data_IF_645707377687
#
_entry.id   IF_645707377687
#
_cell.length_a   1.000
_cell.length_b   1.000
_cell.length_c   1.000
_cell.angle_alpha   90.00
_cell.angle_beta   90.00
_cell.angle_gamma   90.00
#
_symmetry.space_group_name_H-M   'P 1'
#
loop_
_entity.id
_entity.type
_entity.pdbx_description
1 polymer ?
#
# COMPACT_ATOMS: atom_id res chain seq x y z
N UNK A 1 -8.50 -11.69 20.86
CA UNK A 1 -7.02 -11.95 21.63
C UNK A 1 -6.37 -10.45 21.07
N UNK A 2 -5.69 -9.84 22.01
CA UNK A 2 -5.06 -8.89 21.29
C UNK A 2 -3.98 -8.78 20.33
N UNK A 3 -3.36 -8.12 19.36
CA UNK A 3 -1.93 -8.42 18.57
C UNK A 3 -0.60 -8.31 19.56
N UNK A 4 -0.28 -9.26 19.26
CA UNK A 4 1.53 -9.52 20.10
C UNK A 4 2.76 -9.61 19.09
N UNK A 5 2.58 -9.37 17.87
CA UNK A 5 3.55 -9.76 16.88
C UNK A 5 3.20 -10.77 15.79
N UNK A 6 4.60 -10.37 14.87
CA UNK A 6 4.51 -11.44 13.67
C UNK A 6 5.54 -13.27 14.46
N UNK A 7 4.91 -13.94 14.64
CA UNK A 7 5.90 -15.14 14.86
C UNK A 7 6.86 -15.59 13.47
N UNK A 8 8.32 -15.68 14.23
CA UNK A 8 9.14 -16.51 13.08
C UNK A 8 8.52 -17.09 11.85
N UNK A 9 7.56 -18.09 12.33
CA UNK A 9 7.26 -19.05 11.55
C UNK A 9 6.42 -18.53 10.26
N UNK A 10 6.02 -16.81 10.31
CA UNK A 10 5.49 -16.22 8.97
C UNK A 10 6.81 -16.00 8.43
N UNK A 11 7.86 -15.79 8.54
CA UNK A 11 9.24 -15.24 7.66
C UNK A 11 9.43 -16.59 6.95
N UNK A 12 9.45 -17.80 7.72
CA UNK A 12 9.51 -19.29 7.44
C UNK A 12 8.87 -19.47 6.17
N UNK A 13 7.74 -19.79 6.61
CA UNK A 13 6.45 -19.42 5.61
C UNK A 13 6.45 -19.41 4.02
N UNK A 14 6.98 -17.61 4.17
CA UNK A 14 7.16 -17.10 3.02
C UNK A 14 8.30 -17.08 2.70
N UNK A 15 9.58 -17.75 3.14
CA UNK A 15 10.82 -18.06 2.80
C UNK A 15 10.45 -19.24 2.11
N UNK A 16 9.71 -19.99 2.25
CA UNK A 16 9.55 -21.63 1.67
C UNK A 16 9.00 -21.89 0.53
N UNK A 17 7.81 -20.45 0.28
CA UNK A 17 7.02 -20.18 -0.59
C UNK A 17 7.39 -19.71 -1.40
N UNK A 18 8.61 -18.82 -1.18
CA UNK A 18 9.62 -18.11 -2.15
C UNK A 18 10.26 -19.33 -3.27
N UNK A 19 10.54 -19.97 -2.27
CA UNK A 19 11.43 -21.09 -2.94
C UNK A 19 10.59 -22.31 -3.83
N UNK A 20 9.15 -22.83 -2.82
CA UNK A 20 8.52 -23.51 -3.48
C UNK A 20 7.21 -23.12 -3.72
N UNK A 21 6.82 -22.07 -4.85
CA UNK A 21 5.58 -21.75 -4.84
C UNK A 21 4.38 -22.63 -5.21
N UNK A 22 4.15 -23.98 -4.90
CA UNK A 22 3.28 -24.56 -5.47
C UNK A 22 1.81 -24.89 -4.35
N UNK A 23 1.16 -25.32 -5.01
CA UNK A 23 -0.49 -25.98 -4.44
C UNK A 23 0.06 -27.02 -3.45
N UNK A 24 0.86 -27.65 -3.48
CA UNK A 24 1.72 -28.56 -2.35
C UNK A 24 2.47 -28.15 -0.98
N UNK A 25 3.17 -26.98 -1.34
CA UNK A 25 3.49 -26.25 -0.63
C UNK A 25 2.58 -25.22 0.04
N UNK A 26 2.15 -25.13 -0.30
CA UNK A 26 0.60 -24.12 0.10
C UNK A 26 0.17 -25.38 1.12
N UNK A 27 -0.51 -26.04 0.53
CA UNK A 27 -1.41 -27.14 1.42
C UNK A 27 -0.84 -27.72 2.89
N UNK A 28 0.23 -27.98 2.40
CA UNK A 28 1.14 -28.73 3.36
C UNK A 28 1.70 -27.42 4.82
N UNK A 29 1.57 -26.50 4.26
CA UNK A 29 1.90 -25.33 5.33
C UNK A 29 1.02 -24.47 5.75
N UNK A 30 -0.23 -24.72 5.38
CA UNK A 30 -1.45 -24.13 5.45
C UNK A 30 -1.50 -23.67 6.84
N UNK A 31 -1.65 -23.99 7.72
CA UNK A 31 -1.50 -24.21 9.26
C UNK A 31 -0.66 -23.01 9.66
N UNK A 32 0.37 -23.10 9.30
CA UNK A 32 1.15 -21.59 9.22
C UNK A 32 0.87 -20.44 9.02
N UNK A 33 0.18 -20.75 7.69
CA UNK A 33 -0.57 -19.23 7.10
C UNK A 33 -1.54 -18.89 8.03
N UNK A 34 -2.31 -19.86 8.59
CA UNK A 34 -3.57 -19.60 9.15
C UNK A 34 -3.03 -18.80 10.18
N UNK A 35 -2.69 -19.54 11.26
CA UNK A 35 -1.83 -19.17 12.44
C UNK A 35 -1.03 -17.99 12.66
N UNK A 36 0.15 -18.21 11.50
CA UNK A 36 1.23 -17.06 11.69
C UNK A 36 1.45 -16.23 11.27
N UNK A 37 0.50 -15.61 9.90
CA UNK A 37 0.29 -14.72 8.87
C UNK A 37 -0.74 -14.04 9.30
N UNK A 38 -1.72 -15.02 8.70
CA UNK A 38 -3.25 -14.77 8.45
C UNK A 38 -3.89 -14.23 10.14
N UNK A 39 -3.92 -14.69 10.98
CA UNK A 39 -4.51 -14.60 11.87
C UNK A 39 -3.80 -12.98 13.14
N UNK A 40 -2.36 -13.30 13.05
CA UNK A 40 -2.10 -12.17 13.46
C UNK A 40 -2.11 -10.94 12.36
N UNK A 41 -1.90 -10.75 10.85
CA UNK A 41 -2.53 -9.44 9.98
C UNK A 41 -4.11 -9.33 10.74
N UNK A 42 -4.95 -10.37 10.77
CA UNK A 42 -6.57 -9.60 11.90
C UNK A 42 -6.07 -9.05 12.63
N UNK A 43 -5.50 -9.39 13.82
CA UNK A 43 -5.21 -9.12 14.84
C UNK A 43 -4.73 -7.42 15.11
N UNK A 44 -4.00 -7.32 14.06
CA UNK A 44 -2.89 -6.19 13.82
C UNK A 44 -4.22 -5.06 13.09
N UNK A 45 -5.01 -5.50 12.31
CA UNK A 45 -5.71 -4.38 11.37
C UNK A 45 -7.50 -4.21 12.34
N UNK A 46 -7.48 -5.11 13.53
CA UNK A 46 -8.90 -5.37 14.36
C UNK A 46 -8.40 -4.16 15.41
N UNK A 47 -7.01 -4.34 15.42
CA UNK A 47 -6.58 -3.36 16.69
C UNK A 47 -6.43 -2.06 15.70
N UNK A 48 -6.38 -1.39 15.50
CA UNK A 48 -6.36 -0.64 14.47
C UNK A 48 -7.53 0.48 13.77
N UNK A 49 -9.09 -0.92 13.75
CA UNK A 49 -9.90 -0.51 13.13
C UNK A 49 -10.79 1.03 13.55
N UNK A 50 -10.74 0.87 14.71
CA UNK A 50 -11.42 1.53 15.85
C UNK A 50 -11.09 3.47 15.34
N UNK A 51 -9.17 3.60 14.36
CA UNK A 51 -8.79 5.07 14.52
C UNK A 51 -8.72 4.97 12.75
N UNK A 52 -8.70 4.11 12.11
CA UNK A 52 -8.38 3.95 10.52
C UNK A 52 -9.78 3.32 9.95
N UNK A 53 -10.40 2.69 10.27
CA UNK A 53 -11.34 1.97 9.32
C UNK A 53 -10.96 0.44 9.30
N UNK A 54 -12.53 -0.37 9.28
CA UNK A 54 -12.15 -1.83 9.13
C UNK A 54 -11.36 -1.89 7.78
N UNK A 55 -10.07 -2.86 7.68
CA UNK A 55 -9.63 -3.71 6.92
C UNK A 55 -9.56 -4.60 6.10
N UNK A 56 -9.72 -5.14 4.66
CA UNK A 56 -9.74 -6.20 3.70
C UNK A 56 -8.59 -6.76 3.83
N UNK A 57 -8.59 -8.39 4.27
CA UNK A 57 -7.65 -8.40 4.10
C UNK A 57 -7.36 -9.26 2.59
N UNK A 58 -6.15 -8.88 1.87
CA UNK A 58 -6.14 -9.77 0.18
C UNK A 58 -6.27 -11.38 0.86
N UNK A 59 -6.75 -12.18 -0.23
CA UNK A 59 -6.35 -13.36 -0.10
C UNK A 59 -5.29 -13.99 -0.73
N UNK A 60 -4.73 -15.08 -0.41
CA UNK A 60 -3.30 -15.32 -0.87
C UNK A 60 -3.20 -15.77 -2.14
N UNK A 61 -4.16 -16.10 -2.98
CA UNK A 61 -4.25 -16.37 -4.48
C UNK A 61 -3.71 -15.15 -5.59
N UNK A 62 -2.86 -15.78 -6.52
CA UNK A 62 -2.75 -15.02 -7.31
C UNK A 62 -3.94 -15.12 -8.57
N UNK A 63 -3.91 -13.76 -9.47
CA UNK A 63 -4.83 -13.93 -10.29
C UNK A 63 -3.89 -14.11 -11.80
N UNK A 64 -3.78 -15.30 -12.24
CA UNK A 64 -2.35 -15.43 -13.15
C UNK A 64 -3.18 -15.74 -14.19
N UNK A 65 -4.69 -15.40 -14.66
CA UNK A 65 -5.02 -15.39 -16.14
C UNK A 65 -4.04 -14.97 -17.10
N UNK A 66 -4.06 -13.43 -16.79
CA UNK A 66 -3.53 -12.55 -17.79
C UNK A 66 -1.78 -12.20 -17.29
N UNK A 67 -1.15 -13.01 -15.83
CA UNK A 67 -0.01 -12.79 -15.44
C UNK A 67 1.58 -13.69 -16.61
N UNK A 68 2.39 -13.32 -16.55
CA UNK A 68 3.68 -14.05 -17.25
C UNK A 68 4.03 -14.86 -16.44
N UNK A 69 4.29 -14.72 -15.06
CA UNK A 69 4.57 -15.50 -13.87
C UNK A 69 3.01 -16.11 -13.62
N UNK A 70 3.40 -17.50 -13.73
CA UNK A 70 2.02 -18.52 -13.20
C UNK A 70 2.34 -19.31 -11.44
N UNK A 71 2.78 -18.28 -10.94
CA UNK A 71 3.02 -19.05 -9.31
C UNK A 71 1.95 -18.89 -8.86
N UNK A 72 0.69 -19.59 -8.14
CA UNK A 72 -0.06 -19.41 -8.04
C UNK A 72 -0.74 -18.57 -6.96
N UNK A 73 0.08 -18.43 -6.07
CA UNK A 73 0.48 -17.56 -4.22
C UNK A 73 1.20 -16.36 -4.70
N UNK A 74 0.37 -15.59 -3.85
CA UNK A 74 1.21 -13.86 -3.53
C UNK A 74 2.04 -14.50 -1.96
N UNK A 75 3.46 -13.66 -2.29
CA UNK A 75 4.58 -14.21 -1.81
C UNK A 75 4.16 -12.96 -0.10
N UNK A 76 3.25 -12.42 0.18
CA UNK A 76 2.97 -11.49 0.71
C UNK A 76 1.23 -11.80 1.06
N UNK A 77 1.44 -11.22 2.91
CA UNK A 77 0.13 -11.45 2.92
C UNK A 77 -0.38 -9.59 3.27
N UNK A 78 -0.93 -8.84 2.20
CA UNK A 78 -1.53 -7.41 2.44
C UNK A 78 -3.29 -7.57 3.25
N UNK A 79 -3.46 -5.76 3.47
CA UNK A 79 -4.80 -5.55 4.03
C UNK A 79 -4.49 -4.47 3.90
N UNK A 80 -5.79 -4.17 3.55
CA UNK A 80 -6.13 -2.73 2.49
C UNK A 80 -7.31 -1.95 3.92
N UNK A 81 -7.50 -0.81 4.23
CA UNK A 81 -8.01 0.01 5.01
C UNK A 81 -8.44 1.37 3.14
N UNK A 82 -10.01 0.90 2.95
CA UNK A 82 -10.42 1.99 1.86
C UNK A 82 -10.94 2.87 2.73
N UNK A 83 -10.61 4.29 2.66
CA UNK A 83 -10.91 5.50 2.97
C UNK A 83 -12.02 6.12 2.06
N UNK A 84 -11.57 5.97 0.84
CA UNK A 84 -12.30 6.14 -0.24
C UNK A 84 -12.17 5.27 -1.41
N UNK A 85 -13.13 5.01 -2.62
CA UNK A 85 -12.73 4.31 -3.33
C UNK A 85 -11.24 4.01 -4.10
N UNK A 86 -10.92 2.76 -3.47
CA UNK A 86 -9.12 2.94 -4.37
C UNK A 86 -8.10 3.96 -3.74
N UNK A 87 -8.22 4.93 -2.58
CA UNK A 87 -7.47 5.85 -1.62
C UNK A 87 -7.50 5.32 -0.58
N UNK A 88 -6.54 4.76 0.15
CA UNK A 88 -6.27 4.61 1.66
C UNK A 88 -5.17 3.70 2.37
N UNK A 89 -5.22 3.09 2.84
CA UNK A 89 -4.05 2.25 3.85
C UNK A 89 -3.85 1.20 3.36
N UNK A 90 -2.64 0.58 3.15
CA UNK A 90 -1.74 -0.30 2.92
C UNK A 90 -1.03 -0.90 3.92
N UNK A 91 -1.04 -2.53 4.93
CA UNK A 91 -0.06 -2.93 5.51
C UNK A 91 0.58 -4.21 4.46
N UNK A 92 1.25 -5.06 4.44
CA UNK A 92 1.75 -5.55 4.10
C UNK A 92 3.08 -6.76 4.75
N UNK A 93 3.31 -8.00 5.51
CA UNK A 93 3.93 -8.78 5.82
C UNK A 93 4.67 -9.95 4.42
N UNK A 94 5.78 -9.75 4.19
CA UNK A 94 6.31 -10.66 3.29
C UNK A 94 8.05 -11.21 4.44
N UNK A 95 8.52 -11.96 3.58
CA UNK A 95 9.42 -13.00 3.98
C UNK A 95 10.66 -11.55 4.09
N UNK A 96 10.94 -10.04 3.54
CA UNK A 96 11.80 -9.39 3.73
C UNK A 96 11.14 -8.22 4.63
N UNK A 97 9.78 -8.46 5.57
CA UNK A 97 9.69 -7.69 6.99
C UNK A 97 8.26 -7.29 6.24
N UNK A 98 8.13 -5.99 6.86
CA UNK A 98 6.45 -5.72 6.85
C UNK A 98 6.76 -4.31 6.15
N UNK A 99 5.74 -3.70 5.45
CA UNK A 99 5.69 -2.32 4.59
C UNK A 99 4.23 -2.17 4.63
N UNK A 100 4.51 -0.93 4.62
CA UNK A 100 3.43 0.14 4.84
C UNK A 100 3.22 0.81 3.93
N UNK A 101 1.82 1.18 3.15
CA UNK A 101 1.45 2.31 2.09
C UNK A 101 0.03 3.08 2.70
N UNK A 102 0.47 4.58 2.03
CA UNK A 102 -0.88 5.08 2.18
C UNK A 102 -1.07 6.23 0.73
N UNK A 103 -2.30 6.05 -0.24
CA UNK A 103 -2.69 6.81 -1.31
C UNK A 103 -3.48 6.21 -2.21
N UNK A 104 -3.09 6.20 -3.66
CA UNK A 104 -3.75 5.65 -4.61
C UNK A 104 -3.39 4.71 -5.29
N UNK A 105 -3.37 3.72 -5.27
CA UNK A 105 -2.88 2.53 -6.12
C UNK A 105 -3.50 2.22 -7.20
N UNK A 106 -4.58 2.23 -7.94
CA UNK A 106 -4.80 2.41 -9.43
C UNK A 106 -6.12 3.40 -9.41
N UNK A 107 -5.99 4.60 -10.62
CA UNK A 107 -7.02 5.66 -10.75
C UNK A 107 -8.20 5.01 -11.80
N UNK A 108 -9.19 5.78 -12.24
CA UNK A 108 -9.97 5.59 -13.73
C UNK A 108 -9.27 6.70 -13.85
N UNK A 109 -9.36 6.96 -15.49
CA UNK A 109 -9.34 8.10 -16.23
C UNK A 109 -9.78 9.15 -15.60
N UNK A 110 -10.83 9.03 -15.10
CA UNK A 110 -11.61 10.56 -14.54
C UNK A 110 -10.82 11.07 -13.36
N UNK A 111 -10.83 9.98 -12.48
CA UNK A 111 -9.59 10.22 -11.69
C UNK A 111 -8.07 10.73 -11.98
N UNK A 112 -7.70 10.43 -13.13
CA UNK A 112 -6.00 11.02 -13.69
C UNK A 112 -6.14 12.30 -13.83
N UNK A 113 -7.84 12.45 -14.56
CA UNK A 113 -7.83 14.15 -15.17
C UNK A 113 -7.89 14.93 -13.85
N UNK A 114 -8.56 14.71 -12.81
CA UNK A 114 -8.74 15.53 -11.78
C UNK A 114 -7.43 15.71 -10.99
N UNK A 115 -6.96 14.55 -10.79
CA UNK A 115 -5.19 14.99 -10.62
C UNK A 115 -4.65 15.45 -11.03
N UNK A 116 -4.16 15.53 -12.24
CA UNK A 116 -3.53 16.28 -13.13
C UNK A 116 -4.03 17.52 -12.78
N UNK A 117 -5.03 18.52 -13.15
CA UNK A 117 -6.11 19.82 -12.86
C UNK A 117 -5.41 19.99 -11.57
N UNK A 118 -5.41 19.17 -10.65
CA UNK A 118 -5.16 19.60 -9.33
C UNK A 118 -3.39 19.85 -8.94
N UNK A 119 -2.75 19.31 -9.89
CA UNK A 119 -1.42 18.98 -9.66
C UNK A 119 -1.17 20.64 -10.64
N UNK A 120 -1.53 20.99 -11.52
CA UNK A 120 -1.74 22.07 -12.40
C UNK A 120 -1.42 23.09 -11.69
N UNK A 121 -2.91 23.35 -11.22
CA UNK A 121 -3.18 24.49 -10.34
C UNK A 121 -2.07 24.94 -9.11
N UNK A 122 -1.56 26.41 -9.40
CA UNK A 122 -0.77 26.08 -7.99
C UNK A 122 -1.90 26.47 -6.62
N UNK A 123 -2.97 26.66 -6.46
CA UNK A 123 -3.36 27.05 -4.87
C UNK A 123 -3.34 25.52 -4.70
N UNK A 124 -3.52 24.16 -5.56
CA UNK A 124 -4.01 22.62 -4.99
C UNK A 124 -2.05 21.76 -5.16
N UNK A 125 -1.84 22.79 -6.16
CA UNK A 125 -0.24 21.55 -6.67
C UNK A 125 1.03 21.70 -5.18
N UNK A 126 1.22 23.28 -5.41
CA UNK A 126 2.19 23.77 -4.26
C UNK A 126 1.44 22.86 -2.88
N UNK A 127 0.24 22.80 -2.47
CA UNK A 127 0.34 21.89 -0.97
C UNK A 127 0.88 20.39 -1.81
N UNK A 128 0.18 19.85 -2.71
CA UNK A 128 0.70 18.59 -2.39
C UNK A 128 2.50 18.21 -2.67
N UNK A 129 3.22 19.30 -2.99
CA UNK A 129 4.47 19.25 -3.65
C UNK A 129 5.17 19.22 -2.05
N UNK A 130 4.59 20.39 -1.27
CA UNK A 130 5.24 20.38 0.14
C UNK A 130 5.17 19.00 0.87
N UNK A 131 3.41 18.44 0.85
CA UNK A 131 3.45 17.20 1.15
C UNK A 131 4.11 16.12 1.09
N UNK A 132 4.76 16.37 -0.34
CA UNK A 132 5.52 14.78 -0.60
C UNK A 132 6.82 15.35 -0.80
N UNK A 133 7.39 16.25 -0.58
CA UNK A 133 8.88 16.66 0.12
C UNK A 133 9.08 16.27 1.87
N UNK A 134 7.60 16.67 2.39
CA UNK A 134 7.76 16.73 3.89
C UNK A 134 8.15 14.77 4.31
N UNK A 135 6.96 14.14 3.37
CA UNK A 135 7.37 12.77 3.26
C UNK A 135 8.65 12.24 2.74
N UNK A 136 9.19 12.64 1.76
CA UNK A 136 10.51 12.47 1.68
C UNK A 136 11.85 12.81 2.87
N UNK A 137 11.80 13.70 3.38
CA UNK A 137 11.87 14.00 4.14
C UNK A 137 11.96 13.12 5.63
N UNK A 138 10.88 12.82 5.69
CA UNK A 138 11.13 11.92 6.91
C UNK A 138 11.43 10.20 6.47
N UNK A 139 11.80 9.99 5.17
CA UNK A 139 12.20 8.68 4.85
C UNK A 139 11.61 7.64 4.18
N UNK A 140 10.18 8.48 3.93
CA UNK A 140 9.04 7.91 3.04
C UNK A 140 9.63 7.60 1.43
N UNK A 141 9.04 6.18 0.86
CA UNK A 141 9.23 6.71 -0.61
C UNK A 141 7.89 6.98 -1.19
N UNK A 142 8.10 7.88 -2.34
CA UNK A 142 7.10 8.79 -2.72
C UNK A 142 6.56 7.85 -4.49
N UNK A 143 6.46 6.93 -4.70
CA UNK A 143 5.61 5.81 -5.84
C UNK A 143 4.64 5.75 -6.55
N UNK A 144 4.12 5.13 -7.45
CA UNK A 144 3.49 4.84 -7.99
C UNK A 144 3.47 4.68 -9.32
N UNK A 145 2.40 4.16 -10.39
CA UNK A 145 2.03 4.23 -11.79
C UNK A 145 2.95 5.72 -12.61
N UNK A 146 3.57 5.66 -13.45
CA UNK A 146 4.27 7.08 -14.38
C UNK A 146 4.13 6.69 -15.41
N UNK A 147 4.03 8.18 -16.21
CA UNK A 147 4.47 8.57 -17.32
C UNK A 147 5.95 8.17 -17.66
N UNK A 148 6.39 8.05 -18.71
CA UNK A 148 7.86 7.38 -19.03
C UNK A 148 8.01 9.19 -19.58
N UNK A 149 6.93 9.70 -20.39
CA UNK A 149 7.18 11.15 -20.81
C UNK A 149 6.16 12.17 -20.28
N UNK A 150 6.43 13.44 -20.41
CA UNK A 150 5.28 14.20 -19.94
C UNK A 150 3.60 14.10 -20.36
N UNK A 151 2.64 14.17 -19.85
CA UNK A 151 0.92 13.97 -20.48
C UNK A 151 1.45 15.38 -21.63
N UNK A 152 0.23 15.17 -22.35
CA UNK A 152 -0.07 15.70 -23.44
C UNK A 152 -0.65 17.09 -22.73
N UNK A 153 -0.16 18.21 -23.34
CA UNK A 153 -0.27 19.81 -23.00
C UNK A 153 0.10 20.25 -22.01
N UNK A 154 1.13 19.66 -21.25
CA UNK A 154 2.05 19.70 -20.05
C UNK A 154 3.36 20.45 -20.61
N UNK A 155 3.97 21.91 -20.78
CA UNK A 155 5.35 22.54 -20.42
C UNK A 155 6.16 21.37 -20.25
N UNK A 156 7.59 21.57 -21.16
CA UNK A 156 8.96 20.88 -20.32
C UNK A 156 9.06 21.31 -19.04
N UNK A 157 9.53 22.26 -18.92
CA UNK A 157 9.53 23.11 -17.71
C UNK A 157 8.65 23.48 -16.88
N UNK A 158 7.50 22.88 -16.60
CA UNK A 158 6.42 22.77 -15.35
C UNK A 158 7.25 22.36 -14.41
N UNK A 159 6.84 23.34 -13.31
CA UNK A 159 7.51 23.00 -11.92
C UNK A 159 7.22 21.78 -11.25
N UNK A 160 6.34 21.09 -11.30
CA UNK A 160 5.63 19.59 -10.73
C UNK A 160 5.65 19.09 -11.60
N UNK A 161 6.01 18.92 -12.90
CA UNK A 161 6.33 17.82 -14.14
C UNK A 161 6.28 16.58 -13.64
N UNK A 162 7.31 15.97 -12.42
CA UNK A 162 7.19 15.08 -12.09
C UNK A 162 6.41 14.45 -11.69
N UNK A 163 5.41 15.41 -10.71
CA UNK A 163 4.05 15.16 -10.10
C UNK A 163 2.83 14.69 -10.80
N UNK A 164 3.04 15.41 -12.52
CA UNK A 164 1.96 15.18 -13.53
C UNK A 164 1.97 13.88 -13.69
N UNK A 165 3.27 13.56 -13.84
CA UNK A 165 3.40 12.04 -14.58
C UNK A 165 2.89 11.03 -13.92
N UNK A 166 2.52 11.35 -12.51
CA UNK A 166 1.62 9.97 -11.87
C UNK A 166 0.66 9.70 -12.44
N UNK A 167 0.33 8.01 -12.63
CA UNK A 167 -1.54 8.02 -12.77
C UNK A 167 -2.03 7.20 -11.88
N UNK A 168 -1.16 6.86 -10.87
CA UNK A 168 -1.24 6.46 -9.44
C UNK A 168 -0.33 7.29 -8.25
N UNK A 169 -0.29 7.51 -6.95
CA UNK A 169 0.28 8.19 -6.51
C UNK A 169 0.19 7.77 -5.10
N UNK A 170 1.18 6.90 -4.08
CA UNK A 170 1.53 6.47 -2.80
C UNK A 170 2.98 6.78 -1.92
N UNK A 171 2.78 7.17 -0.93
CA UNK A 171 4.10 6.80 0.19
C UNK A 171 4.04 5.80 0.80
N UNK A 172 5.25 5.25 0.98
CA UNK A 172 5.48 3.76 1.43
C UNK A 172 6.60 4.04 2.57
N UNK A 173 6.72 3.00 3.55
CA UNK A 173 7.71 2.36 3.80
C UNK A 173 8.30 1.02 4.57
N UNK A 174 9.30 0.40 4.01
CA UNK A 174 9.72 -0.74 4.43
C UNK A 174 10.19 -0.99 5.70
N UNK A 175 9.57 -1.58 6.18
CA UNK A 175 11.09 -1.91 7.84
C UNK A 175 11.44 -3.74 7.45
N UNK A 176 12.77 -3.46 7.57
CA UNK A 176 13.46 -4.98 7.65
C UNK A 176 12.96 -5.52 8.77
N UNK A 177 13.24 -7.04 8.77
CA UNK A 177 12.64 -8.36 10.04
C UNK A 177 13.13 -7.66 11.22
N UNK A 178 13.33 -6.81 11.79
CA UNK A 178 14.01 -6.18 13.06
C UNK A 178 13.01 -7.09 14.43
N UNK A 179 14.02 -7.70 15.41
CA UNK A 179 13.29 -7.97 16.71
C UNK A 179 11.75 -7.72 16.76
N UNK A 180 11.60 -5.82 16.88
CA UNK A 180 10.39 -5.46 17.22
C UNK A 180 9.50 -6.22 16.40
N UNK A 181 9.65 -6.48 15.48
CA UNK A 181 8.18 -7.18 14.27
C UNK A 181 7.54 -8.19 15.01
N UNK A 182 8.57 -9.36 16.02
CA UNK A 182 8.02 -10.07 16.53
C UNK A 182 7.15 -9.93 18.17
N UNK A 183 7.28 -8.50 18.53
CA UNK A 183 6.39 -7.66 19.33
C UNK A 183 5.07 -6.85 18.97
N UNK A 184 4.45 -5.89 20.11
CA UNK A 184 3.48 -5.33 19.87
C UNK A 184 3.79 -3.88 19.45
N UNK A 185 5.13 -3.91 19.73
CA UNK A 185 5.64 -2.61 18.36
C UNK A 185 5.24 -2.51 17.57
N UNK A 186 5.00 -3.68 16.37
CA UNK A 186 4.10 -3.42 15.53
C UNK A 186 2.72 -2.29 15.11
N UNK A 187 2.35 -2.71 16.06
CA UNK A 187 0.80 -1.92 16.13
C UNK A 187 1.65 0.00 15.83
N UNK A 188 2.16 0.10 17.13
CA UNK A 188 2.78 1.49 17.27
C UNK A 188 3.46 1.83 16.32
N UNK A 189 4.20 1.54 15.52
CA UNK A 189 5.12 1.70 14.26
C UNK A 189 4.14 1.68 12.67
N UNK A 190 3.04 0.79 13.00
CA UNK A 190 2.30 0.86 11.76
C UNK A 190 1.09 1.99 12.00
N UNK A 191 0.50 2.36 13.33
CA UNK A 191 -0.10 3.58 13.49
C UNK A 191 0.37 5.05 12.88
N UNK A 192 2.01 5.31 13.56
CA UNK A 192 2.19 6.33 13.30
C UNK A 192 2.82 6.24 11.87
N UNK A 193 3.29 5.91 11.14
CA UNK A 193 3.27 5.45 9.67
C UNK A 193 1.63 5.97 8.99
N UNK A 194 0.33 5.32 9.36
CA UNK A 194 -0.48 5.76 8.60
C UNK A 194 -0.61 6.88 8.65
N UNK A 195 -0.68 7.62 10.26
CA UNK A 195 -0.66 9.04 10.42
C UNK A 195 -0.11 9.74 9.86
N UNK A 196 1.50 9.24 9.42
CA UNK A 196 1.98 10.27 8.54
C UNK A 196 1.74 10.54 7.15
N UNK A 197 1.03 9.70 6.65
CA UNK A 197 0.24 9.49 5.03
C UNK A 197 -1.32 10.61 5.16
N UNK A 198 -1.65 10.92 6.45
CA UNK A 198 -2.85 11.51 6.68
C UNK A 198 -3.07 12.72 6.13
N UNK A 199 -1.87 13.36 5.99
CA UNK A 199 -1.99 14.94 4.87
C UNK A 199 -1.81 14.98 3.18
N UNK A 200 -1.35 13.39 2.70
CA UNK A 200 -1.55 12.79 1.76
C UNK A 200 -2.72 12.69 1.27
N UNK A 201 -3.40 11.80 2.17
CA UNK A 201 -4.68 11.17 1.62
C UNK A 201 -6.01 12.12 1.86
N UNK A 202 -5.35 13.26 2.59
CA UNK A 202 -6.47 14.71 2.44
C UNK A 202 -6.31 14.91 1.62
N UNK A 203 -5.25 15.61 0.65
CA UNK A 203 -5.20 15.86 -0.17
C UNK A 203 -6.01 14.96 -1.27
N UNK A 204 -5.56 13.57 -1.88
CA UNK A 204 -6.19 12.75 -2.32
C UNK A 204 -7.85 12.50 -2.82
N UNK A 205 -8.31 12.50 -1.56
CA UNK A 205 -9.76 12.36 -1.04
C UNK A 205 -10.26 13.77 -1.29
N UNK A 206 -9.67 15.02 -1.32
CA UNK A 206 -10.30 16.20 -1.71
C UNK A 206 -10.37 16.31 -3.21
N UNK A 207 -9.17 16.23 -4.38
CA UNK A 207 -9.07 16.32 -5.48
C UNK A 207 -8.97 15.15 -6.21
N UNK A 208 -9.11 14.41 -5.91
CA UNK A 208 -8.66 12.84 -6.96
C UNK A 208 -10.52 12.02 -6.54
N UNK A 209 -11.00 11.88 -5.26
CA UNK A 209 -12.40 11.48 -5.17
C UNK A 209 -12.29 10.47 -5.91
N UNK A 210 -13.34 9.76 -5.39
CA UNK A 210 -14.30 8.49 -6.41
C UNK A 210 -14.44 8.55 -7.82
N UNK A 211 -14.19 7.77 -8.56
CA UNK A 211 -14.51 7.54 -9.61
C UNK A 211 -16.02 7.58 -9.91
N UNK A 212 -16.53 8.57 -10.92
CA UNK A 212 -17.51 8.55 -11.46
C UNK A 212 -17.95 7.42 -12.71
N UNK A 213 -17.89 6.77 -12.75
CA UNK A 213 -17.34 5.59 -13.60
C UNK A 213 -16.28 4.26 -12.89
N UNK A 214 -17.28 3.93 -11.89
CA UNK A 214 -16.10 2.24 -11.13
C UNK A 214 -15.95 1.13 -12.05
N UNK A 215 -15.01 0.66 -12.10
CA UNK A 215 -14.55 -0.47 -12.94
C UNK A 215 -15.69 -1.80 -12.29
N UNK A 216 -16.72 -2.06 -13.30
CA UNK A 216 -17.22 -3.11 -13.61
C UNK A 216 -16.45 -4.39 -12.92
#
# INVERSE_FOLDING_TARGET
MGFTGFPDEAFVFYEGLEADNSKTYFTRHKHFYDDAVRAPMIALTDALAGEFGEAQLFRPYRDVRFSKDKSPYKTHQGAFVDLTPGIGLYVQLDASGLYTAGGVYTQASDQVARYRAAVDEDISGKPLEKIVDELRAAGYTIDGDRLKTRPRGIPEDHPRLDLLRHRSLYAGRRFDPEPWIHTPEVLTRVRETWHAYAPLLTWLTTHVRSSDHPHR
#
